data_IF_715111970914
#
_entry.id   IF_715111970914
#
_cell.length_a   1.000
_cell.length_b   1.000
_cell.length_c   1.000
_cell.angle_alpha   90.00
_cell.angle_beta   90.00
_cell.angle_gamma   90.00
#
_symmetry.space_group_name_H-M   'P 1'
#
loop_
_entity.id
_entity.type
_entity.pdbx_description
1 polymer ?
#
# COMPACT_ATOMS: atom_id res chain seq x y z
N UNK A 1 -5.49 35.16 -9.57
CA UNK A 1 -5.49 35.02 -7.93
C UNK A 1 -4.22 35.40 -7.94
N UNK A 2 -3.94 35.37 -6.57
CA UNK A 2 -2.02 35.71 -6.31
C UNK A 2 -1.30 34.43 -6.34
N UNK A 3 -0.07 34.59 -6.57
CA UNK A 3 0.51 33.08 -5.98
C UNK A 3 0.72 32.91 -4.14
N UNK A 4 0.68 34.42 -4.09
CA UNK A 4 0.89 34.37 -2.53
C UNK A 4 -0.78 33.73 -1.68
N UNK A 5 -1.84 34.37 -2.06
CA UNK A 5 -2.90 33.04 -1.37
C UNK A 5 -3.20 31.69 -1.65
N UNK A 6 -2.37 31.72 -2.82
CA UNK A 6 -2.76 29.99 -3.45
C UNK A 6 -1.50 29.30 -2.31
N UNK A 7 -0.24 29.78 -2.03
CA UNK A 7 0.52 30.01 -1.19
C UNK A 7 0.18 29.09 0.12
N UNK A 8 0.00 30.63 0.60
CA UNK A 8 -0.87 30.34 2.23
C UNK A 8 -2.66 29.24 2.40
N UNK A 9 -3.15 29.09 1.45
CA UNK A 9 -4.07 27.98 1.27
C UNK A 9 -3.77 26.84 1.42
N UNK A 10 -2.45 26.62 0.73
CA UNK A 10 -1.52 25.52 0.37
C UNK A 10 -0.56 25.11 2.05
N UNK A 11 -0.18 26.11 2.79
CA UNK A 11 0.56 25.64 3.99
C UNK A 11 -0.72 25.75 5.10
N UNK A 12 -1.91 26.29 5.00
CA UNK A 12 -2.81 25.69 5.97
C UNK A 12 -3.05 24.67 5.86
N UNK A 13 -3.15 24.22 4.71
CA UNK A 13 -4.00 22.37 4.47
C UNK A 13 -3.01 21.64 4.53
N UNK A 14 -1.84 21.78 3.79
CA UNK A 14 -1.24 20.86 4.70
C UNK A 14 -0.69 20.94 6.10
N UNK A 15 -0.31 21.82 6.72
CA UNK A 15 -0.52 22.13 8.08
C UNK A 15 -1.59 21.33 9.04
N UNK A 16 -2.73 21.48 8.74
CA UNK A 16 -3.71 20.64 9.14
C UNK A 16 -3.52 18.97 9.00
N UNK A 17 -3.85 18.60 7.62
CA UNK A 17 -3.65 17.35 7.89
C UNK A 17 -1.76 16.73 8.63
N UNK A 18 -1.31 17.31 8.15
CA UNK A 18 0.05 17.14 9.19
C UNK A 18 -0.73 16.87 10.67
N UNK A 19 -0.96 18.13 11.19
CA UNK A 19 -1.96 17.99 12.93
C UNK A 19 -2.74 16.48 13.06
N UNK A 20 -3.96 16.40 12.06
CA UNK A 20 -4.63 15.30 12.29
C UNK A 20 -3.95 13.98 12.00
N UNK A 21 -3.03 13.83 10.71
CA UNK A 21 -2.43 12.80 10.86
C UNK A 21 -1.06 12.19 12.34
N UNK A 22 -0.33 13.40 12.37
CA UNK A 22 0.57 13.09 13.92
C UNK A 22 -0.54 12.72 14.72
N UNK A 23 -1.87 13.42 15.02
CA UNK A 23 -2.69 13.15 16.28
C UNK A 23 -3.13 11.67 16.16
N UNK A 24 -3.25 11.40 15.12
CA UNK A 24 -3.86 9.71 14.45
C UNK A 24 -2.56 8.42 14.57
N UNK A 25 -1.46 8.96 14.35
CA UNK A 25 -0.25 8.44 15.02
C UNK A 25 -0.23 7.79 16.51
N UNK A 26 -0.03 9.10 17.31
CA UNK A 26 0.00 9.76 18.78
C UNK A 26 -1.22 8.52 19.54
N UNK A 27 -2.40 8.66 19.12
CA UNK A 27 -3.64 8.20 19.61
C UNK A 27 -3.65 6.80 19.01
N UNK A 28 -3.18 6.45 18.45
CA UNK A 28 -3.15 4.75 17.76
C UNK A 28 -3.59 3.40 18.07
N UNK A 29 -2.56 3.30 19.50
CA UNK A 29 -2.93 2.54 20.15
C UNK A 29 -4.00 2.44 20.79
N UNK A 30 -5.08 3.28 21.55
CA UNK A 30 -6.26 3.59 21.75
C UNK A 30 -7.12 3.88 20.57
N UNK A 31 -7.19 3.46 19.09
CA UNK A 31 -7.54 3.25 18.16
C UNK A 31 -8.06 2.07 17.65
N UNK A 32 -7.19 0.72 17.97
CA UNK A 32 -7.22 -0.41 18.09
C UNK A 32 -7.66 -1.43 18.90
N UNK A 33 -9.39 -1.93 17.60
CA UNK A 33 -9.92 -2.80 18.04
C UNK A 33 -8.98 -3.83 17.95
N UNK A 34 -8.85 -4.93 18.56
CA UNK A 34 -8.58 -6.40 18.32
C UNK A 34 -9.42 -7.17 17.55
N UNK A 35 -9.72 -6.87 16.57
CA UNK A 35 -11.00 -8.26 16.23
C UNK A 35 -9.96 -9.04 15.51
N UNK A 36 -10.13 -9.73 14.26
CA UNK A 36 -10.05 -10.78 13.24
C UNK A 36 -8.05 -11.56 13.54
N UNK A 37 -7.60 -10.31 14.17
CA UNK A 37 -6.23 -10.42 14.31
C UNK A 37 -6.09 -11.47 15.86
N UNK A 38 -7.09 -12.05 16.76
CA UNK A 38 -7.11 -12.59 17.76
C UNK A 38 -7.04 -13.58 17.35
N UNK A 39 -8.21 -14.31 16.09
CA UNK A 39 -8.40 -15.36 15.62
C UNK A 39 -7.07 -16.11 15.01
N UNK A 40 -6.27 -15.30 13.95
CA UNK A 40 -5.02 -15.64 13.82
C UNK A 40 -3.68 -15.50 14.53
N UNK A 41 -4.02 -14.92 15.62
CA UNK A 41 -2.98 -15.40 16.63
C UNK A 41 -3.08 -16.89 17.30
N UNK A 42 -4.74 -17.04 17.19
CA UNK A 42 -5.02 -18.29 18.11
C UNK A 42 -4.64 -19.49 16.81
N UNK A 43 -5.21 -19.51 16.24
CA UNK A 43 -5.50 -20.70 15.22
C UNK A 43 -3.94 -20.65 14.09
N UNK A 44 -3.52 -19.33 13.75
CA UNK A 44 -2.25 -19.84 12.90
C UNK A 44 -0.92 -20.08 13.09
N UNK A 45 -0.63 -19.93 14.46
CA UNK A 45 0.51 -20.54 15.08
C UNK A 45 0.74 -22.12 15.20
N UNK A 46 -0.87 -22.71 15.31
CA UNK A 46 -0.68 -24.20 14.74
C UNK A 46 -0.35 -24.68 13.58
N UNK A 47 -0.43 -23.82 12.84
CA UNK A 47 -0.37 -24.48 11.20
C UNK A 47 1.22 -24.53 10.91
N UNK A 48 1.52 -23.18 11.07
CA UNK A 48 3.07 -22.59 10.70
C UNK A 48 3.24 -21.60 11.60
N UNK A 49 4.84 -21.68 11.81
CA UNK A 49 5.30 -20.60 12.91
C UNK A 49 5.42 -19.51 12.49
N UNK A 50 5.23 -19.28 11.03
CA UNK A 50 5.15 -17.61 10.39
C UNK A 50 4.16 -17.21 10.30
N UNK A 51 3.28 -16.04 11.75
CA UNK A 51 2.33 -15.75 11.24
C UNK A 51 2.21 -14.98 10.22
N UNK A 52 3.35 -14.30 9.68
CA UNK A 52 3.06 -13.06 8.36
C UNK A 52 2.76 -13.82 7.39
N UNK A 53 3.89 -14.98 6.69
CA UNK A 53 2.90 -15.51 5.90
C UNK A 53 1.86 -16.57 5.61
N UNK A 54 1.60 -17.07 7.15
CA UNK A 54 0.19 -17.22 6.78
C UNK A 54 -0.92 -16.31 6.74
N UNK A 55 -0.82 -15.20 7.10
CA UNK A 55 -1.89 -14.39 6.65
C UNK A 55 -1.78 -14.30 5.60
N UNK A 56 -0.64 -13.77 4.95
CA UNK A 56 -0.60 -12.89 3.78
C UNK A 56 -0.96 -14.27 2.67
N UNK A 57 -0.43 -15.29 2.78
CA UNK A 57 -1.17 -16.47 1.32
C UNK A 57 -1.81 -17.41 1.65
N UNK A 58 -2.20 -17.96 3.05
CA UNK A 58 -3.67 -18.36 3.46
C UNK A 58 -4.72 -17.42 3.58
N UNK A 59 -4.74 -16.71 4.52
CA UNK A 59 -5.98 -16.14 5.08
C UNK A 59 -6.32 -14.73 3.87
N UNK A 60 -5.27 -14.51 3.91
CA UNK A 60 -5.53 -13.12 2.63
C UNK A 60 -4.78 -13.29 1.03
N UNK A 61 -4.56 -14.73 0.98
CA UNK A 61 -3.92 -15.23 -0.53
C UNK A 61 -5.03 -14.76 -1.66
N UNK A 62 -5.62 -13.90 -1.99
CA UNK A 62 -6.58 -13.11 -2.86
C UNK A 62 -5.78 -11.79 -3.19
N UNK A 63 -5.03 -11.27 -1.67
CA UNK A 63 -4.63 -9.64 -1.69
C UNK A 63 -3.41 -10.45 -2.16
N UNK A 64 -2.38 -11.25 -1.86
CA UNK A 64 -1.09 -11.33 -3.06
C UNK A 64 -1.29 -11.87 -4.36
N UNK A 65 -2.40 -12.69 -4.50
CA UNK A 65 -2.15 -13.12 -5.94
C UNK A 65 -2.14 -11.82 -6.76
N UNK A 66 -3.17 -10.87 -6.40
CA UNK A 66 -3.86 -9.23 -7.22
C UNK A 66 -2.23 -8.71 -6.96
N UNK A 67 -1.91 -8.68 -6.11
CA UNK A 67 -0.47 -8.38 -6.10
C UNK A 67 0.96 -8.89 -7.54
N UNK A 68 0.64 -10.03 -7.63
CA UNK A 68 1.43 -10.80 -8.38
C UNK A 68 0.80 -10.28 -9.93
N UNK A 69 -0.26 -10.18 -10.11
CA UNK A 69 -0.80 -9.89 -11.38
C UNK A 69 -1.05 -8.44 -11.84
N UNK A 70 -0.96 -7.42 -10.78
CA UNK A 70 -0.26 -6.14 -10.62
C UNK A 70 1.04 -5.97 -11.18
N UNK A 71 1.99 -7.15 -10.50
CA UNK A 71 3.40 -6.52 -11.11
C UNK A 71 3.59 -7.71 -12.20
N UNK A 72 2.44 -8.60 -12.70
CA UNK A 72 3.03 -9.45 -14.32
C UNK A 72 1.84 -7.93 -15.19
N UNK A 73 1.24 -7.52 -14.97
CA UNK A 73 0.70 -6.34 -15.91
C UNK A 73 1.65 -5.48 -16.45
N UNK A 74 1.85 -4.66 -14.74
CA UNK A 74 3.19 -3.51 -15.17
C UNK A 74 3.80 -4.15 -15.79
N UNK A 75 4.68 -5.56 -15.56
CA UNK A 75 5.85 -6.04 -17.14
C UNK A 75 5.29 -6.10 -18.66
N UNK A 76 4.02 -6.35 -18.61
CA UNK A 76 3.17 -6.52 -19.98
C UNK A 76 3.17 -5.25 -20.26
N UNK A 77 2.47 -4.13 -20.00
CA UNK A 77 2.64 -2.96 -20.01
C UNK A 77 3.80 -1.96 -20.59
N UNK A 78 4.89 -2.22 -19.78
CA UNK A 78 6.39 -1.23 -20.35
C UNK A 78 6.70 -2.89 -21.37
N UNK A 79 6.85 -3.34 -21.28
CA UNK A 79 7.01 -4.29 -22.64
C UNK A 79 6.59 -3.48 -24.14
N UNK A 80 4.99 -3.30 -23.91
CA UNK A 80 3.94 -2.92 -25.40
C UNK A 80 4.62 -1.39 -25.25
N UNK A 81 4.70 -0.83 -24.02
CA UNK A 81 5.22 0.70 -24.85
C UNK A 81 6.51 0.85 -24.93
N UNK A 82 7.49 0.18 -24.42
CA UNK A 82 8.70 0.33 -24.62
C UNK A 82 9.89 -0.40 -25.54
N UNK A 83 8.83 -1.75 -25.87
CA UNK A 83 9.57 -3.22 -26.21
C UNK A 83 9.98 -2.91 -27.51
N UNK A 84 9.09 -2.20 -28.31
CA UNK A 84 8.78 -2.37 -29.89
C UNK A 84 10.32 -0.93 -30.27
N UNK A 85 10.47 -0.27 -29.47
CA UNK A 85 11.51 0.63 -29.08
C UNK A 85 13.06 0.18 -29.18
N UNK A 86 13.25 -0.66 -28.02
CA UNK A 86 14.56 -1.56 -28.21
C UNK A 86 14.71 -2.19 -29.06
N UNK A 87 13.72 -2.61 -29.63
CA UNK A 87 13.65 -3.88 -31.09
C UNK A 87 14.14 -2.79 -32.30
N UNK A 88 13.58 -1.82 -32.69
CA UNK A 88 12.91 -1.14 -34.04
C UNK A 88 13.96 -0.33 -34.40
N UNK A 89 15.34 -0.21 -33.79
CA UNK A 89 16.50 0.38 -34.56
C UNK A 89 17.71 -0.19 -34.88
N UNK A 90 17.26 -1.17 -35.23
CA UNK A 90 18.60 -2.15 -36.46
C UNK A 90 18.10 -1.73 -37.52
N UNK A 91 18.38 -0.60 -38.18
CA UNK A 91 18.43 -0.11 -39.68
C UNK A 91 20.17 0.22 -39.79
#
# INVERSE_FOLDING_TARGET
MSNNIRNVILTIATSLFAITLFDGIFKFGKLITPGVSEVYNLLGVQMAPNMITLVVFDWRGYDTLGESLILITAIVVVLLVFGRGIVGDSK
#
